data_IF_899801756449
#
_entry.id   IF_899801756449
#
_cell.length_a   1.000
_cell.length_b   1.000
_cell.length_c   1.000
_cell.angle_alpha   90.00
_cell.angle_beta   90.00
_cell.angle_gamma   90.00
#
_symmetry.space_group_name_H-M   'P 1'
#
loop_
_entity.id
_entity.type
_entity.pdbx_description
1 polymer ?
#
# COMPACT_ATOMS: atom_id res chain seq x y z
N UNK A 1 5.14 20.97 3.15
CA UNK A 1 3.85 20.00 2.78
C UNK A 1 4.59 18.58 3.16
N UNK A 2 3.06 18.11 3.54
CA UNK A 2 2.91 16.58 4.13
C UNK A 2 2.80 15.70 3.51
N UNK A 3 3.80 14.76 3.69
CA UNK A 3 3.26 13.41 2.89
C UNK A 3 2.80 12.47 3.47
N UNK A 4 1.74 11.65 3.16
CA UNK A 4 1.11 9.93 3.75
C UNK A 4 1.16 9.13 2.48
N UNK A 5 1.45 8.25 3.41
CA UNK A 5 1.62 6.54 2.97
C UNK A 5 0.44 5.89 3.36
N UNK A 6 -0.36 5.08 2.83
CA UNK A 6 -1.11 3.98 2.54
C UNK A 6 -0.95 2.77 2.02
N UNK A 7 -0.50 1.70 3.04
CA UNK A 7 -0.66 0.52 2.56
C UNK A 7 -2.11 -0.32 3.03
N UNK A 8 -2.47 -0.81 1.69
CA UNK A 8 -3.69 -1.59 1.77
C UNK A 8 -4.10 -2.86 1.64
N UNK A 9 -3.61 -4.09 2.44
CA UNK A 9 -4.07 -5.27 2.09
C UNK A 9 -5.67 -5.99 1.81
N UNK A 10 -5.62 -7.28 1.80
CA UNK A 10 -6.62 -8.43 1.97
C UNK A 10 -7.10 -9.00 3.09
N UNK A 11 -7.93 -8.36 3.87
CA UNK A 11 -8.51 -9.09 4.95
C UNK A 11 -8.74 -10.67 5.07
N UNK A 12 -8.76 -11.45 3.80
CA UNK A 12 -8.90 -12.48 3.19
C UNK A 12 -7.58 -12.96 2.47
N UNK A 13 -7.26 -14.37 2.84
CA UNK A 13 -6.07 -15.16 1.95
C UNK A 13 -5.64 -14.49 0.65
N UNK A 14 -4.57 -14.11 0.64
CA UNK A 14 -3.70 -13.57 -1.24
C UNK A 14 -3.79 -14.65 -1.85
N UNK A 15 -4.50 -15.21 -2.53
CA UNK A 15 -4.13 -16.14 -3.75
C UNK A 15 -2.40 -15.41 -4.86
N UNK A 16 -2.65 -14.40 -4.65
CA UNK A 16 -1.31 -14.12 -5.59
C UNK A 16 -0.60 -13.93 -4.77
N UNK A 17 -0.18 -13.42 -3.66
CA UNK A 17 0.86 -13.90 -2.49
C UNK A 17 1.34 -15.38 -2.60
N UNK A 18 0.14 -16.00 -1.99
CA UNK A 18 0.72 -17.73 -1.97
C UNK A 18 1.12 -18.03 -2.89
N UNK A 19 0.90 -18.00 -4.23
CA UNK A 19 1.41 -18.61 -5.61
C UNK A 19 2.79 -18.36 -5.45
N UNK A 20 3.06 -16.55 -5.52
CA UNK A 20 4.30 -15.98 -5.81
C UNK A 20 5.28 -16.72 -4.80
N UNK A 21 4.84 -17.15 -3.37
CA UNK A 21 5.89 -17.39 -2.13
C UNK A 21 5.86 -19.41 -2.78
N UNK A 22 5.03 -19.71 -3.34
CA UNK A 22 5.30 -21.41 -3.50
C UNK A 22 6.30 -21.18 -4.79
N UNK A 23 6.12 -20.08 -5.70
CA UNK A 23 7.29 -19.78 -6.96
C UNK A 23 8.58 -19.72 -6.38
N UNK A 24 8.66 -18.82 -5.58
CA UNK A 24 10.00 -18.87 -5.13
C UNK A 24 10.51 -19.40 -3.97
N UNK A 25 9.88 -20.58 -3.41
CA UNK A 25 10.03 -21.51 -2.95
C UNK A 25 10.75 -22.76 -4.22
N UNK A 26 10.30 -22.91 -5.18
CA UNK A 26 10.66 -23.65 -6.20
C UNK A 26 12.08 -23.36 -6.56
N UNK A 27 12.12 -21.86 -6.86
CA UNK A 27 13.28 -21.36 -7.08
C UNK A 27 14.55 -21.51 -6.26
N UNK A 28 14.31 -21.95 -5.23
CA UNK A 28 15.19 -22.30 -4.46
C UNK A 28 15.42 -21.10 -3.17
N UNK A 29 14.45 -20.38 -2.86
CA UNK A 29 14.37 -19.51 -1.53
C UNK A 29 13.48 -19.88 -0.24
N UNK A 30 14.17 -21.22 -0.08
CA UNK A 30 13.99 -22.33 1.30
C UNK A 30 13.82 -21.33 2.72
N UNK A 31 14.32 -20.88 2.53
CA UNK A 31 14.18 -19.80 3.83
C UNK A 31 13.73 -18.86 3.91
N UNK A 32 12.59 -18.21 2.74
CA UNK A 32 11.64 -17.25 2.95
C UNK A 32 10.58 -17.80 3.70
N UNK A 33 10.01 -17.36 5.22
CA UNK A 33 8.93 -17.81 5.73
C UNK A 33 7.90 -17.53 5.40
N UNK A 34 7.72 -16.49 4.72
CA UNK A 34 5.99 -15.98 4.44
C UNK A 34 6.50 -14.41 3.40
N UNK A 35 5.42 -14.26 2.57
CA UNK A 35 5.46 -13.00 1.51
C UNK A 35 3.71 -13.24 1.71
N UNK A 36 3.88 -11.01 1.46
CA UNK A 36 2.66 -11.01 2.16
C UNK A 36 2.67 -9.89 0.74
N UNK A 37 1.65 -9.29 0.48
CA UNK A 37 1.32 -8.19 -0.79
C UNK A 37 0.32 -7.20 -0.08
N UNK A 38 0.55 -5.84 -0.45
CA UNK A 38 -0.10 -4.75 -0.03
C UNK A 38 -0.29 -3.81 -1.28
N UNK A 39 -1.07 -3.15 -1.75
CA UNK A 39 -1.20 -2.15 -2.42
C UNK A 39 -0.15 -0.69 -1.62
N UNK A 40 0.47 0.01 -2.51
CA UNK A 40 1.11 1.11 -2.25
C UNK A 40 0.53 2.45 -2.53
N UNK A 41 0.12 3.08 -1.94
CA UNK A 41 -0.16 4.48 -2.12
C UNK A 41 1.24 5.80 -1.59
N UNK A 42 1.20 6.74 -2.17
CA UNK A 42 2.09 7.92 -1.60
C UNK A 42 1.28 9.06 -1.84
N UNK A 43 0.74 10.26 -0.95
CA UNK A 43 0.27 11.11 -1.34
C UNK A 43 1.36 12.60 -1.03
N UNK A 44 1.37 13.33 -1.85
CA UNK A 44 1.60 14.62 -1.36
C UNK A 44 0.80 15.76 -1.64
N UNK A 45 0.70 16.55 -0.36
CA UNK A 45 -0.94 17.17 -0.54
C UNK A 45 -0.44 18.70 0.44
N UNK A 46 -1.20 19.11 0.17
CA UNK A 46 -1.40 20.38 1.90
C UNK A 46 -2.52 20.40 2.62
N UNK A 47 -1.69 20.60 3.88
CA UNK A 47 -3.21 20.79 5.07
C UNK A 47 -2.65 19.65 6.28
N UNK A 48 -3.52 19.45 6.98
CA UNK A 48 -3.42 18.43 8.01
C UNK A 48 -3.31 17.08 7.64
N UNK A 49 -2.59 16.03 7.90
CA UNK A 49 -2.09 14.95 7.84
C UNK A 49 -3.31 14.17 8.21
N UNK A 50 -3.88 14.05 9.60
CA UNK A 50 -4.82 13.71 9.89
C UNK A 50 -6.14 13.74 9.38
N UNK A 51 -6.76 14.43 9.06
CA UNK A 51 -7.56 14.69 8.27
C UNK A 51 -7.62 14.59 6.90
N UNK A 52 -6.60 14.45 5.96
CA UNK A 52 -6.33 13.91 5.26
C UNK A 52 -6.39 12.22 5.26
N UNK A 53 -5.49 11.73 6.20
CA UNK A 53 -5.80 10.32 6.42
C UNK A 53 -7.09 9.53 6.79
N UNK A 54 -8.15 10.60 7.39
CA UNK A 54 -9.56 10.24 7.72
C UNK A 54 -10.23 10.43 6.31
N UNK A 55 -9.95 11.18 5.44
CA UNK A 55 -10.65 11.36 4.38
C UNK A 55 -10.26 10.16 3.54
N UNK A 56 -8.78 9.92 3.18
CA UNK A 56 -8.66 9.51 1.90
C UNK A 56 -8.79 8.06 2.08
N UNK A 57 -9.13 7.42 3.49
CA UNK A 57 -9.28 6.10 4.01
C UNK A 57 -11.04 5.40 3.66
N UNK A 58 -11.57 6.37 2.74
CA UNK A 58 -12.88 6.27 2.79
C UNK A 58 -13.37 6.18 1.33
N UNK A 59 -12.51 6.75 0.16
CA UNK A 59 -12.26 6.77 -1.22
C UNK A 59 -12.54 5.27 -1.57
N UNK A 60 -13.28 4.87 -2.01
CA UNK A 60 -13.64 3.50 -2.48
C UNK A 60 -12.98 3.08 -3.40
N UNK A 61 -12.38 3.75 -4.58
CA UNK A 61 -11.71 3.55 -5.55
C UNK A 61 -10.29 3.12 -5.03
N UNK A 62 -9.83 3.12 -3.70
CA UNK A 62 -8.44 3.00 -3.28
C UNK A 62 -9.07 1.48 -2.03
N UNK A 63 -10.05 1.51 -1.53
CA UNK A 63 -10.13 0.38 -0.18
C UNK A 63 -11.99 0.39 -0.43
N UNK A 64 -12.13 -1.04 -0.40
CA UNK A 64 -13.31 -1.79 -0.05
C UNK A 64 -12.99 -2.01 1.06
N UNK A 65 -14.24 -1.17 1.80
CA UNK A 65 -14.03 -1.33 3.33
C UNK A 65 -14.32 -3.06 4.33
N UNK A 66 -15.33 -4.08 3.31
CA UNK A 66 -15.35 -5.18 3.59
C UNK A 66 -14.02 -6.10 2.83
N UNK A 67 -13.24 -5.73 1.99
CA UNK A 67 -12.36 -6.47 1.73
C UNK A 67 -11.18 -6.49 1.97
N UNK A 68 -11.01 -4.74 2.77
CA UNK A 68 -9.35 -4.08 2.52
C UNK A 68 -9.13 -3.97 4.02
N UNK A 69 -7.97 -4.18 4.46
CA UNK A 69 -7.07 -3.83 5.96
C UNK A 69 -6.79 -2.37 5.44
N UNK A 70 -6.28 -1.30 6.19
CA UNK A 70 -5.75 -0.26 5.82
C UNK A 70 -4.47 -0.11 6.90
N UNK A 71 -3.64 0.59 6.23
CA UNK A 71 -2.36 1.44 7.51
C UNK A 71 -1.82 2.41 6.76
N UNK A 72 -1.05 3.62 7.80
CA UNK A 72 -0.80 4.55 7.76
C UNK A 72 0.60 4.14 8.01
N UNK A 73 0.86 3.06 8.53
CA UNK A 73 2.46 2.89 9.29
C UNK A 73 2.76 1.49 8.66
N UNK A 74 4.43 1.68 7.88
CA UNK A 74 5.08 0.53 7.87
C UNK A 74 5.11 -0.17 8.89
N UNK A 75 4.77 -1.74 9.24
CA UNK A 75 5.09 -2.25 10.14
C UNK A 75 7.03 -2.29 10.34
N UNK A 76 6.98 -2.38 11.87
CA UNK A 76 8.47 -2.49 12.09
C UNK A 76 8.37 -4.10 12.43
N UNK A 77 10.06 -4.19 12.51
CA UNK A 77 10.19 -5.74 12.67
C UNK A 77 9.93 -6.20 13.93
N UNK A 78 9.01 -7.18 14.22
CA UNK A 78 9.37 -7.95 15.85
C UNK A 78 10.22 -8.86 15.77
N UNK A 79 11.09 -8.01 16.86
CA UNK A 79 12.75 -8.91 17.59
C UNK A 79 12.11 -10.13 17.89
N UNK A 80 10.91 -10.08 18.67
CA UNK A 80 10.66 -11.92 19.28
C UNK A 80 10.70 -12.68 18.93
N UNK A 81 10.53 -12.89 17.37
CA UNK A 81 10.87 -14.01 16.77
C UNK A 81 11.92 -14.49 15.57
N UNK A 82 12.47 -13.48 15.97
CA UNK A 82 13.97 -13.44 14.87
C UNK A 82 13.75 -13.35 13.38
N UNK A 83 12.25 -13.20 13.10
CA UNK A 83 12.32 -12.95 11.37
C UNK A 83 12.54 -11.87 11.18
N UNK A 84 13.15 -11.50 9.95
CA UNK A 84 13.70 -10.46 9.37
C UNK A 84 12.61 -10.25 8.16
N UNK A 85 11.95 -9.26 8.38
CA UNK A 85 11.13 -8.67 7.44
C UNK A 85 11.98 -7.82 6.97
N UNK A 86 11.85 -8.19 5.14
CA UNK A 86 12.24 -7.06 3.90
C UNK A 86 10.82 -6.97 3.35
N UNK A 87 10.67 -5.31 3.34
CA UNK A 87 9.79 -4.96 1.96
C UNK A 87 10.66 -4.02 1.03
N UNK A 88 9.29 -5.11 0.06
CA UNK A 88 10.31 -4.59 -1.96
C UNK A 88 9.09 -3.90 -1.85
N UNK A 89 9.19 -2.65 -2.79
CA UNK A 89 8.64 -1.43 -3.51
C UNK A 89 8.63 -1.81 -4.69
N UNK A 90 7.45 -2.04 -5.48
CA UNK A 90 7.52 -2.35 -6.66
C UNK A 90 6.51 -0.84 -7.72
N UNK A 91 7.16 0.23 -7.81
CA UNK A 91 6.32 1.10 -8.57
C UNK A 91 6.09 1.18 -9.86
N UNK A 92 4.65 1.87 -10.19
CA UNK A 92 4.06 2.06 -11.38
C UNK A 92 5.02 2.61 -12.13
N UNK A 93 5.18 2.51 -13.23
CA UNK A 93 6.00 3.10 -14.42
C UNK A 93 4.90 4.54 -14.55
N UNK A 94 4.18 4.58 -14.79
CA UNK A 94 3.01 5.71 -14.79
C UNK A 94 2.76 6.40 -13.82
N UNK A 95 3.79 6.48 -13.12
CA UNK A 95 3.77 7.46 -11.78
C UNK A 95 2.42 8.18 -11.41
N UNK A 96 1.20 7.65 -11.05
CA UNK A 96 -0.18 7.58 -10.65
C UNK A 96 -1.24 8.80 -10.83
N UNK A 97 -0.68 9.23 -12.26
CA UNK A 97 -1.43 10.49 -12.55
C UNK A 97 -3.09 10.72 -13.39
N UNK A 98 -3.16 9.41 -13.27
CA UNK A 98 -4.82 9.05 -13.63
C UNK A 98 -5.54 8.73 -11.48
N UNK A 99 -4.51 8.77 -10.79
CA UNK A 99 -5.22 8.59 -9.77
C UNK A 99 -5.36 9.98 -9.10
N UNK A 100 -4.47 10.81 -8.83
CA UNK A 100 -4.37 12.43 -8.81
C UNK A 100 -5.29 12.96 -9.60
N UNK A 101 -5.17 13.01 -10.98
CA UNK A 101 -6.81 13.40 -11.79
C UNK A 101 -7.88 13.51 -11.05
N UNK A 102 -8.13 11.54 -10.89
CA UNK A 102 -9.29 11.31 -10.14
C UNK A 102 -9.52 11.99 -8.82
N UNK A 103 -8.82 12.02 -7.80
CA UNK A 103 -9.19 12.62 -6.53
C UNK A 103 -9.29 14.47 -6.66
N UNK A 104 -8.34 14.60 -7.50
CA UNK A 104 -8.50 16.04 -7.39
C UNK A 104 -9.77 16.88 -8.19
N UNK A 105 -10.06 16.17 -9.76
CA UNK A 105 -11.52 16.50 -10.07
C UNK A 105 -12.40 16.22 -9.83
N UNK A 106 -12.65 14.93 -9.23
CA UNK A 106 -13.83 13.94 -9.16
C UNK A 106 -13.86 14.07 -7.24
N UNK A 107 -13.40 13.57 -6.71
CA UNK A 107 -13.24 13.28 -5.31
C UNK A 107 -12.69 14.37 -4.27
N UNK A 108 -12.55 15.82 -4.55
CA UNK A 108 -12.63 16.57 -3.86
C UNK A 108 -10.92 16.91 -3.06
N UNK A 109 -10.18 15.96 -3.73
CA UNK A 109 -8.83 16.57 -2.92
C UNK A 109 -8.09 17.51 -3.74
N UNK A 110 -8.72 19.13 -3.79
CA UNK A 110 -7.64 19.86 -4.67
C UNK A 110 -6.28 20.17 -4.42
N UNK A 111 -5.83 19.68 -3.16
CA UNK A 111 -4.96 20.56 -2.25
C UNK A 111 -3.65 19.43 -2.58
N UNK A 112 -4.28 18.53 -3.18
CA UNK A 112 -3.00 17.14 -3.57
C UNK A 112 -2.17 17.85 -4.71
N UNK A 113 -0.78 17.47 -4.37
CA UNK A 113 0.60 18.05 -5.25
C UNK A 113 0.34 16.88 -6.39
N UNK A 114 1.33 15.47 -5.67
CA UNK A 114 1.24 14.36 -6.44
C UNK A 114 0.63 12.76 -5.90
N UNK A 115 0.95 12.23 -6.68
CA UNK A 115 0.04 10.33 -5.70
C UNK A 115 0.90 9.77 -6.85
N UNK A 116 1.68 8.98 -5.77
CA UNK A 116 2.26 7.93 -6.45
C UNK A 116 1.42 6.10 -6.33
N UNK A 117 1.98 5.48 -6.92
CA UNK A 117 1.00 3.91 -6.89
C UNK A 117 2.25 3.13 -6.87
N UNK A 118 2.21 1.94 -6.31
CA UNK A 118 3.12 0.66 -6.24
C UNK A 118 2.12 -0.50 -5.25
N UNK A 119 3.22 -1.42 -5.51
CA UNK A 119 2.74 -3.02 -4.81
C UNK A 119 3.97 -2.79 -4.01
N UNK A 120 3.43 -2.85 -2.54
CA UNK A 120 5.20 -3.60 -1.26
C UNK A 120 4.76 -4.92 -1.00
N UNK A 121 5.66 -5.84 -1.56
CA UNK A 121 5.93 -6.90 -0.69
C UNK A 121 6.46 -6.98 0.29
#
# INVERSE_FOLDING_TARGET
MPTAELFVSLKVPDNVAITAFHTLERMGYKKLKKLERKGYYKFDFFGDIKKFQSEISKVDILINANKHQLSFELEKNNKKNNIKKINILVQDLDDGKGLLSTLKNRLGFKNMKNAEKGVLC
#
